data_IF_659828343397
#
_entry.id   IF_659828343397
#
_cell.length_a   1.000
_cell.length_b   1.000
_cell.length_c   1.000
_cell.angle_alpha   90.00
_cell.angle_beta   90.00
_cell.angle_gamma   90.00
#
_symmetry.space_group_name_H-M   'P 1'
#
loop_
_entity.id
_entity.type
_entity.pdbx_description
1 polymer ?
#
# COMPACT_ATOMS: atom_id res chain seq x y z
N UNK A 1 8.35 -4.15 -9.22
CA UNK A 1 8.03 -4.91 -7.71
C UNK A 1 8.83 -4.78 -7.19
N UNK A 2 10.37 -5.21 -6.80
CA UNK A 2 11.07 -5.25 -5.32
C UNK A 2 11.25 -3.88 -5.16
N UNK A 3 11.85 -3.02 -6.24
CA UNK A 3 12.73 -1.50 -5.91
C UNK A 3 11.42 -0.53 -5.21
N UNK A 4 10.21 -1.10 -6.15
CA UNK A 4 8.87 -0.52 -5.02
C UNK A 4 8.66 -0.42 -3.97
N UNK A 5 8.48 -2.12 -3.66
CA UNK A 5 8.09 -2.44 -2.14
C UNK A 5 9.19 -1.62 -1.12
N UNK A 6 10.74 -2.09 -1.83
CA UNK A 6 11.72 -1.56 -1.13
C UNK A 6 12.05 0.10 -0.64
N UNK A 7 10.88 0.73 -1.18
CA UNK A 7 11.05 2.32 -1.24
C UNK A 7 9.59 2.51 -0.24
N UNK A 8 8.19 1.88 -0.84
CA UNK A 8 7.45 2.60 0.03
C UNK A 8 7.01 1.94 1.17
N UNK A 9 7.51 0.48 1.70
CA UNK A 9 7.12 -0.16 2.96
C UNK A 9 8.48 0.74 4.21
N UNK A 10 9.82 1.33 3.70
CA UNK A 10 10.18 2.01 4.56
C UNK A 10 9.51 3.54 5.06
N UNK A 11 9.24 3.79 3.73
CA UNK A 11 8.48 5.25 4.16
C UNK A 11 7.13 5.22 4.89
N UNK A 12 6.28 4.25 4.87
CA UNK A 12 5.02 3.58 5.50
C UNK A 12 5.10 3.38 6.63
N UNK A 13 6.35 2.97 7.11
CA UNK A 13 6.99 2.62 8.41
C UNK A 13 7.45 4.01 9.40
N UNK A 14 8.05 4.78 8.56
CA UNK A 14 8.58 6.03 8.94
C UNK A 14 7.39 7.04 9.46
N UNK A 15 6.42 7.07 8.12
CA UNK A 15 5.57 8.13 8.24
C UNK A 15 4.25 7.79 9.53
N UNK A 16 4.12 6.07 10.04
CA UNK A 16 3.37 5.78 10.78
C UNK A 16 4.15 6.32 11.91
N UNK A 17 5.29 5.87 12.08
CA UNK A 17 5.95 6.42 13.78
C UNK A 17 6.53 7.54 13.55
N UNK A 18 6.44 8.36 12.67
CA UNK A 18 6.69 9.98 12.90
C UNK A 18 5.36 10.92 13.40
N UNK A 19 4.41 10.13 12.45
CA UNK A 19 2.40 10.66 12.75
C UNK A 19 2.05 10.45 13.82
N UNK A 20 2.40 8.76 14.82
CA UNK A 20 1.98 8.62 15.80
C UNK A 20 2.71 9.59 16.96
N UNK A 21 4.16 9.96 17.06
CA UNK A 21 4.87 11.17 17.55
C UNK A 21 4.50 12.26 17.63
N UNK A 22 4.36 12.67 16.64
CA UNK A 22 3.77 14.05 16.32
C UNK A 22 2.37 14.10 17.12
N UNK A 23 1.55 13.18 16.98
CA UNK A 23 0.18 13.58 17.78
C UNK A 23 0.44 13.08 19.36
N UNK A 24 1.43 12.05 19.64
CA UNK A 24 1.99 12.09 21.02
C UNK A 24 2.16 13.24 21.84
N UNK A 25 2.86 14.10 20.62
CA UNK A 25 3.45 15.50 21.30
C UNK A 25 2.54 16.73 21.36
N UNK A 26 1.97 16.63 20.88
CA UNK A 26 0.46 17.29 20.66
C UNK A 26 -0.70 17.34 21.32
N UNK A 27 -0.86 15.94 21.79
CA UNK A 27 -1.72 15.76 22.99
C UNK A 27 -1.16 16.07 24.50
N UNK A 28 0.38 15.87 24.31
CA UNK A 28 1.25 16.04 26.06
C UNK A 28 1.67 17.41 26.26
N UNK A 29 1.91 18.12 24.82
CA UNK A 29 2.72 19.22 25.46
C UNK A 29 2.20 20.56 25.26
N UNK A 30 0.96 20.75 24.26
CA UNK A 30 0.21 21.88 23.76
C UNK A 30 0.28 23.30 25.05
N UNK A 31 1.50 24.04 24.95
CA UNK A 31 0.78 25.48 25.97
C UNK A 31 -0.65 25.61 25.27
N UNK A 32 -1.11 26.49 26.14
CA UNK A 32 -2.21 27.09 26.22
C UNK A 32 -1.82 28.08 25.24
N UNK A 33 -0.94 28.87 24.88
CA UNK A 33 -0.93 30.04 23.99
C UNK A 33 -0.66 29.51 22.06
N UNK A 34 -0.40 27.98 22.14
CA UNK A 34 -0.29 27.70 20.96
C UNK A 34 -1.90 26.35 20.14
N UNK A 35 -2.68 26.65 21.26
CA UNK A 35 -3.95 25.73 21.50
C UNK A 35 -4.64 25.77 19.85
N UNK A 36 -4.88 26.88 19.03
CA UNK A 36 -5.18 27.34 17.96
C UNK A 36 -4.51 26.51 16.90
N UNK A 37 -3.71 26.73 16.81
CA UNK A 37 -1.97 26.26 15.67
C UNK A 37 -2.45 24.63 16.25
N UNK A 38 -2.21 23.97 17.22
CA UNK A 38 -1.95 22.73 17.53
C UNK A 38 -3.11 21.70 17.40
N UNK A 39 -4.16 22.52 17.02
CA UNK A 39 -5.63 21.84 16.67
C UNK A 39 -5.53 21.57 15.15
N UNK A 40 -5.16 22.63 14.53
CA UNK A 40 -4.43 22.61 13.18
C UNK A 40 -3.85 21.59 12.30
N UNK A 41 -2.46 21.69 13.53
CA UNK A 41 -1.11 20.19 13.10
C UNK A 41 -2.19 19.07 13.84
N UNK A 42 -2.66 18.77 14.75
CA UNK A 42 -3.50 17.41 15.01
C UNK A 42 -4.54 16.68 14.03
N UNK A 43 -5.00 17.98 13.11
CA UNK A 43 -5.51 17.34 11.92
C UNK A 43 -4.81 16.84 10.94
N UNK A 44 -3.78 18.07 10.92
CA UNK A 44 -2.67 17.27 9.77
C UNK A 44 -2.36 16.14 9.69
N UNK A 45 -1.44 15.84 11.20
CA UNK A 45 -1.12 15.11 11.54
C UNK A 45 -1.78 13.48 11.39
N UNK A 46 -3.22 13.50 11.98
CA UNK A 46 -4.34 12.46 11.57
C UNK A 46 -4.54 12.40 10.38
N UNK A 47 -5.04 13.41 9.61
CA UNK A 47 -5.24 13.24 8.03
C UNK A 47 -4.04 12.49 7.01
N UNK A 48 -2.70 12.70 7.46
CA UNK A 48 -1.77 11.93 7.25
C UNK A 48 -1.59 10.72 7.52
N UNK A 49 -2.26 9.97 8.75
CA UNK A 49 -2.05 8.82 9.01
C UNK A 49 -2.99 8.08 8.69
N UNK A 50 -4.40 8.72 8.39
CA UNK A 50 -5.37 8.28 7.32
C UNK A 50 -4.59 7.94 5.58
N UNK A 51 -4.06 8.76 5.17
CA UNK A 51 -3.51 8.85 3.96
C UNK A 51 -2.49 7.60 3.68
N UNK A 52 -1.69 7.38 4.87
CA UNK A 52 -0.73 6.35 4.97
C UNK A 52 -1.55 4.84 5.16
N UNK A 53 -2.63 4.89 5.91
CA UNK A 53 -3.09 3.15 6.15
C UNK A 53 -4.11 3.23 4.82
N UNK A 54 -4.49 4.34 4.03
CA UNK A 54 -5.31 4.06 2.79
C UNK A 54 -4.58 3.80 2.03
N UNK A 55 -2.81 3.94 1.72
CA UNK A 55 -1.82 3.32 0.86
C UNK A 55 -1.58 2.03 0.99
N UNK A 56 -1.89 1.71 2.50
CA UNK A 56 -1.72 0.46 2.78
C UNK A 56 -2.18 -0.57 2.30
N UNK A 57 -3.42 -0.53 2.35
CA UNK A 57 -4.96 -0.95 2.13
C UNK A 57 -4.92 -1.18 0.34
N UNK A 58 -4.40 0.05 -0.03
CA UNK A 58 -4.38 -0.20 -1.67
C UNK A 58 -3.35 -0.98 -2.13
N UNK A 59 -1.94 -1.04 -1.43
CA UNK A 59 -0.70 -2.05 -2.00
C UNK A 59 -1.51 -3.32 -1.42
N UNK A 60 -1.69 -4.04 -0.31
CA UNK A 60 -2.25 -5.34 -0.68
C UNK A 60 -3.50 -5.98 -1.56
N UNK A 61 -4.33 -4.53 -1.99
CA UNK A 61 -5.13 -4.86 -3.23
C UNK A 61 -4.64 -5.05 -4.64
N UNK A 62 -3.23 -4.47 -4.73
CA UNK A 62 -2.67 -4.25 -6.25
C UNK A 62 -1.56 -5.22 -5.95
N UNK A 63 -1.57 -5.56 -4.80
CA UNK A 63 -0.55 -7.42 -4.80
C UNK A 63 -1.24 -8.41 -5.36
N UNK A 64 -2.40 -8.22 -4.57
CA UNK A 64 -3.39 -9.54 -5.05
C UNK A 64 -3.93 -8.95 -6.07
N UNK A 65 -4.54 -8.29 -6.60
CA UNK A 65 -4.57 -7.96 -8.23
C UNK A 65 -3.20 -8.68 -9.35
N UNK A 66 -1.87 -8.42 -8.89
CA UNK A 66 -1.01 -8.88 -9.69
C UNK A 66 -0.71 -10.17 -9.75
N UNK A 67 -1.12 -10.71 -8.88
CA UNK A 67 -1.00 -12.08 -8.49
C UNK A 67 -2.03 -12.99 -9.40
N UNK A 68 -3.32 -12.52 -9.51
CA UNK A 68 -4.72 -12.94 -9.79
C UNK A 68 -4.13 -12.60 -11.52
N UNK A 69 -3.40 -11.62 -12.13
CA UNK A 69 -3.24 -11.51 -13.36
C UNK A 69 -2.48 -12.83 -14.10
N UNK A 70 -0.99 -12.57 -13.25
CA UNK A 70 0.07 -13.83 -13.77
C UNK A 70 -0.86 -15.32 -13.71
N UNK A 71 -1.59 -15.67 -12.60
CA UNK A 71 -2.02 -16.68 -12.39
C UNK A 71 -3.16 -17.07 -14.04
N UNK A 72 -3.93 -15.85 -14.20
CA UNK A 72 -4.99 -15.70 -15.55
C UNK A 72 -4.03 -16.41 -16.47
N UNK A 73 -2.91 -15.14 -16.70
CA UNK A 73 -2.09 -15.23 -18.22
C UNK A 73 -1.59 -16.74 -18.34
N UNK A 74 -0.80 -17.59 -17.37
CA UNK A 74 -0.38 -18.67 -17.04
C UNK A 74 -1.96 -20.28 -17.45
N UNK A 75 -2.48 -19.51 -17.26
CA UNK A 75 -3.69 -20.42 -17.30
C UNK A 75 -4.16 -20.12 -19.22
N UNK A 76 -4.08 -19.66 -19.34
CA UNK A 76 -4.26 -19.19 -20.95
C UNK A 76 -3.27 -19.86 -21.75
N UNK A 77 -1.86 -19.66 -21.39
CA UNK A 77 -0.83 -20.20 -21.99
C UNK A 77 -0.65 -21.61 -21.87
N UNK A 78 -0.96 -22.42 -20.55
CA UNK A 78 -1.67 -23.67 -20.49
C UNK A 78 -2.91 -24.31 -21.40
N UNK A 79 -3.80 -23.27 -21.57
CA UNK A 79 -4.57 -23.56 -22.94
C UNK A 79 -4.35 -23.99 -23.98
N UNK A 80 -3.32 -22.47 -24.77
CA UNK A 80 -2.96 -23.00 -26.02
C UNK A 80 -2.13 -23.83 -26.05
N UNK A 81 -0.87 -23.99 -24.89
CA UNK A 81 -0.28 -25.16 -25.40
C UNK A 81 -0.68 -26.92 -25.49
N UNK A 82 -2.02 -27.02 -24.75
CA UNK A 82 -2.57 -28.36 -24.89
C UNK A 82 -3.64 -28.37 -25.84
N UNK A 83 -3.76 -27.15 -26.52
CA UNK A 83 -4.88 -27.05 -27.91
C UNK A 83 -3.67 -27.17 -28.98
N UNK A 84 -2.65 -26.83 -29.24
CA UNK A 84 -1.36 -27.29 -30.53
C UNK A 84 -1.21 -28.61 -30.15
N UNK A 85 -0.85 -28.75 -29.10
CA UNK A 85 -0.91 -30.23 -28.73
C UNK A 85 -1.48 -31.38 -29.08
N UNK A 86 -3.10 -31.16 -29.16
CA UNK A 86 -3.71 -31.91 -29.53
C UNK A 86 -4.49 -31.68 -30.91
N UNK A 87 -4.03 -30.70 -31.77
CA UNK A 87 -3.81 -30.67 -33.54
C UNK A 87 -2.79 -31.22 -33.45
N UNK A 88 -1.45 -30.96 -33.04
CA UNK A 88 -0.67 -31.88 -33.49
C UNK A 88 -0.59 -34.06 -33.45
N UNK A 89 -1.25 -34.13 -32.48
CA UNK A 89 -1.50 -35.53 -32.26
C UNK A 89 -2.71 -35.83 -33.47
N UNK A 90 -3.52 -35.04 -34.32
CA UNK A 90 -5.05 -35.43 -34.51
C UNK A 90 -4.55 -35.15 -36.02
N UNK A 91 -3.45 -35.24 -36.54
CA UNK A 91 -2.66 -35.13 -37.68
C UNK A 91 -1.84 -36.05 -38.00
#
# INVERSE_FOLDING_TARGET
>A
IMIILSIHVPLLVFGLITGFTLLLAIIRATPAAVKNYSVLLFWCALNDLISVTVDLISMERYLHLLENLENHQQAKFKLLASLSLNIVHLI
#
